data_IF_665078424543
#
_entry.id   IF_665078424543
#
_cell.length_a   1.000
_cell.length_b   1.000
_cell.length_c   1.000
_cell.angle_alpha   90.00
_cell.angle_beta   90.00
_cell.angle_gamma   90.00
#
_symmetry.space_group_name_H-M   'P 1'
#
loop_
_entity.id
_entity.type
_entity.pdbx_description
1 polymer ?
#
# COMPACT_ATOMS: atom_id res chain seq x y z
N UNK A 1 -20.47 52.79 28.57
CA UNK A 1 -18.80 51.89 29.39
C UNK A 1 -20.02 50.31 28.27
N UNK A 2 -19.73 50.51 27.26
CA UNK A 2 -20.08 48.81 26.90
C UNK A 2 -19.07 48.53 25.31
N UNK A 3 -17.74 48.45 25.96
CA UNK A 3 -16.60 47.52 25.83
C UNK A 3 -17.38 46.08 25.42
N UNK A 4 -17.90 45.69 24.65
CA UNK A 4 -17.86 43.73 24.67
C UNK A 4 -16.78 43.44 23.55
N UNK A 5 -15.78 43.33 24.64
CA UNK A 5 -14.83 42.90 23.90
C UNK A 5 -15.25 41.06 23.37
N UNK A 6 -15.53 41.08 21.98
CA UNK A 6 -15.40 39.81 21.24
C UNK A 6 -14.49 39.04 21.52
N UNK A 7 -14.76 37.95 22.37
CA UNK A 7 -13.69 36.76 22.71
C UNK A 7 -13.17 36.02 21.09
N UNK A 8 -12.37 36.51 20.50
CA UNK A 8 -11.49 35.86 19.55
C UNK A 8 -11.53 34.80 19.63
N UNK A 9 -12.46 33.59 19.11
CA UNK A 9 -12.57 32.01 19.16
C UNK A 9 -11.50 32.24 18.58
N UNK A 10 -10.49 30.98 19.23
CA UNK A 10 -9.22 30.82 18.94
C UNK A 10 -9.39 29.29 17.91
N UNK A 11 -8.38 29.79 16.56
CA UNK A 11 -8.75 29.08 15.56
C UNK A 11 -8.46 27.68 15.71
N UNK A 12 -9.39 26.29 15.30
CA UNK A 12 -9.46 25.09 15.45
C UNK A 12 -8.12 24.58 15.33
N UNK A 13 -7.40 23.70 16.18
CA UNK A 13 -5.87 22.77 16.45
C UNK A 13 -6.09 22.32 14.44
N UNK A 14 -5.16 22.71 13.85
CA UNK A 14 -4.25 22.24 12.51
C UNK A 14 -4.25 21.11 12.57
N UNK A 15 -4.83 19.67 12.13
CA UNK A 15 -4.18 18.24 12.28
C UNK A 15 -2.69 18.49 11.73
N UNK A 16 -1.97 18.40 12.71
CA UNK A 16 -0.63 17.99 11.90
C UNK A 16 -0.68 16.70 11.12
N UNK A 17 0.53 16.86 10.39
CA UNK A 17 0.99 15.27 9.96
C UNK A 17 1.39 14.55 10.77
N UNK A 18 1.09 13.37 10.36
CA UNK A 18 1.67 12.44 11.08
C UNK A 18 2.94 12.53 10.60
N UNK A 19 4.68 11.74 11.46
CA UNK A 19 5.89 11.60 11.09
C UNK A 19 5.49 10.87 10.28
N UNK A 20 5.54 10.61 8.87
CA UNK A 20 6.44 9.84 7.91
C UNK A 20 7.44 8.81 8.20
N UNK A 21 7.00 7.61 8.71
CA UNK A 21 8.48 7.08 9.03
C UNK A 21 8.60 5.48 7.79
N UNK A 22 9.81 6.05 7.38
CA UNK A 22 10.46 4.46 6.25
C UNK A 22 10.28 3.29 6.85
N UNK A 23 9.76 2.40 5.70
CA UNK A 23 10.05 1.13 6.35
C UNK A 23 10.60 0.65 5.14
N UNK A 24 11.87 -0.22 5.49
CA UNK A 24 12.46 -1.40 5.06
C UNK A 24 11.38 -2.25 4.70
N UNK A 25 11.57 -2.78 3.24
CA UNK A 25 10.70 -3.96 2.45
C UNK A 25 12.15 -4.70 1.56
N UNK A 26 11.81 -6.30 1.86
CA UNK A 26 12.49 -7.17 0.85
C UNK A 26 11.97 -7.83 -0.11
N UNK A 27 12.28 -8.09 -0.98
CA UNK A 27 11.41 -8.73 -2.49
C UNK A 27 12.36 -10.56 -2.17
N UNK A 28 11.41 -11.47 -2.17
CA UNK A 28 11.66 -12.64 -1.93
C UNK A 28 11.44 -12.78 -3.64
N UNK A 29 12.04 -13.54 -4.18
CA UNK A 29 11.52 -14.42 -5.66
C UNK A 29 11.36 -15.64 -5.58
N UNK A 30 10.24 -16.42 -5.53
CA UNK A 30 9.85 -17.86 -5.16
C UNK A 30 10.20 -18.71 -6.77
N UNK A 31 11.16 -19.31 -7.18
CA UNK A 31 11.13 -20.06 -8.19
C UNK A 31 10.61 -21.70 -8.05
N UNK A 32 9.58 -21.50 -8.45
CA UNK A 32 8.32 -22.59 -7.91
C UNK A 32 8.08 -22.84 -9.47
N UNK A 33 8.57 -23.59 -10.84
CA UNK A 33 7.76 -24.54 -11.29
C UNK A 33 6.72 -23.51 -12.68
N UNK A 34 7.17 -21.96 -13.21
CA UNK A 34 6.74 -21.50 -14.30
C UNK A 34 5.78 -20.17 -14.04
N UNK A 35 5.82 -19.49 -12.62
CA UNK A 35 5.28 -18.05 -12.56
C UNK A 35 6.34 -17.16 -11.31
N UNK A 36 6.37 -16.28 -11.99
CA UNK A 36 7.44 -14.94 -11.19
C UNK A 36 7.27 -14.35 -10.07
N UNK A 37 6.40 -15.14 -9.11
CA UNK A 37 5.93 -15.09 -8.01
C UNK A 37 6.65 -14.24 -6.85
N UNK A 38 6.21 -13.18 -6.24
CA UNK A 38 6.99 -12.76 -5.00
C UNK A 38 6.45 -12.00 -3.88
N UNK A 39 7.30 -12.65 -3.14
CA UNK A 39 6.62 -12.59 -1.74
C UNK A 39 7.75 -11.40 -1.37
N UNK A 40 6.67 -9.94 -0.74
CA UNK A 40 7.92 -8.43 -0.09
C UNK A 40 7.10 -8.68 1.18
N UNK A 41 7.93 -8.48 1.97
CA UNK A 41 8.36 -8.79 3.64
C UNK A 41 8.46 -7.52 4.20
N UNK A 42 7.87 -7.09 5.04
CA UNK A 42 8.22 -5.80 5.72
C UNK A 42 9.58 -6.13 6.52
N UNK A 43 10.02 -4.81 7.63
CA UNK A 43 11.57 -5.25 8.08
C UNK A 43 11.42 -6.06 9.35
N UNK A 44 10.29 -6.49 9.99
CA UNK A 44 9.98 -7.85 11.09
C UNK A 44 10.04 -8.90 10.37
N UNK A 45 10.26 -9.03 8.47
CA UNK A 45 10.32 -10.77 8.27
C UNK A 45 8.23 -10.63 8.06
N UNK A 46 7.73 -10.25 8.34
CA UNK A 46 6.31 -10.11 8.10
C UNK A 46 5.87 -9.82 6.84
N UNK A 47 4.80 -10.83 6.08
CA UNK A 47 4.52 -10.48 4.88
C UNK A 47 3.32 -9.43 4.53
N UNK A 48 4.22 -8.70 4.24
CA UNK A 48 3.20 -7.38 3.41
C UNK A 48 2.61 -7.69 2.49
N UNK A 49 2.96 -8.03 1.03
CA UNK A 49 2.17 -8.52 0.28
C UNK A 49 2.38 -9.40 -0.93
N UNK A 50 1.97 -10.29 -1.49
CA UNK A 50 1.90 -11.29 -2.68
C UNK A 50 2.18 -10.65 -3.89
N UNK A 51 3.10 -11.01 -4.72
CA UNK A 51 2.92 -10.73 -6.26
C UNK A 51 2.33 -12.10 -6.75
N UNK A 52 1.65 -11.87 -7.58
CA UNK A 52 0.86 -13.54 -8.61
C UNK A 52 0.35 -12.42 -9.95
N UNK A 53 0.34 -13.56 -10.92
CA UNK A 53 -0.20 -13.29 -12.13
C UNK A 53 -1.66 -12.60 -12.34
N UNK A 54 -2.38 -12.04 -12.41
CA UNK A 54 -3.51 -11.07 -12.02
C UNK A 54 -4.48 -12.27 -13.21
N UNK A 55 -5.83 -12.74 -12.34
CA UNK A 55 -6.33 -13.62 -12.38
C UNK A 55 -7.40 -13.28 -13.82
N UNK A 56 -7.79 -13.94 -14.50
CA UNK A 56 -8.74 -14.20 -16.02
C UNK A 56 -7.94 -13.31 -17.19
N UNK A 57 -6.99 -13.33 -17.38
CA UNK A 57 -6.23 -13.19 -18.64
C UNK A 57 -5.10 -13.33 -18.31
N UNK A 58 -4.96 -15.37 -19.66
CA UNK A 58 -4.00 -15.81 -19.15
C UNK A 58 -2.49 -15.14 -19.09
N UNK A 59 -1.19 -16.07 -19.71
CA UNK A 59 -0.03 -15.61 -19.99
C UNK A 59 0.13 -14.32 -20.73
N UNK A 60 -0.53 -13.81 -21.57
CA UNK A 60 -0.15 -12.72 -22.60
C UNK A 60 -0.77 -11.10 -21.99
N UNK A 61 -1.65 -11.24 -20.66
CA UNK A 61 -2.29 -10.00 -20.65
C UNK A 61 -1.29 -8.96 -19.91
N UNK A 62 0.04 -9.81 -19.10
CA UNK A 62 1.21 -8.66 -18.52
C UNK A 62 0.68 -8.37 -16.85
N UNK A 63 -0.53 -8.66 -16.61
CA UNK A 63 -1.00 -7.96 -15.32
C UNK A 63 -0.55 -8.88 -14.54
N UNK A 64 -0.88 -8.18 -13.19
CA UNK A 64 -0.41 -8.43 -11.90
C UNK A 64 -1.67 -8.25 -10.95
N UNK A 65 -1.48 -9.10 -9.62
CA UNK A 65 -1.88 -8.95 -8.97
C UNK A 65 -1.54 -8.72 -7.45
N UNK A 66 -1.58 -7.67 -6.37
CA UNK A 66 -0.75 -7.42 -5.50
C UNK A 66 -1.88 -8.18 -4.22
N UNK A 67 -1.56 -9.56 -3.72
CA UNK A 67 -2.20 -10.17 -2.54
C UNK A 67 -2.03 -9.53 -1.02
N UNK A 68 -2.97 -9.60 -0.13
CA UNK A 68 -2.63 -9.51 0.90
C UNK A 68 -2.39 -10.81 1.66
N UNK A 69 -2.20 -11.04 3.14
CA UNK A 69 -1.43 -12.25 3.87
C UNK A 69 -2.43 -13.51 3.38
N UNK A 70 -3.96 -13.00 3.85
CA UNK A 70 -4.79 -13.70 3.59
C UNK A 70 -5.20 -14.10 2.13
N UNK A 71 -4.48 -13.64 1.26
CA UNK A 71 -5.02 -14.00 -0.22
C UNK A 71 -5.79 -13.15 -0.92
N UNK A 72 -6.04 -12.39 -0.50
CA UNK A 72 -7.05 -10.91 -0.73
C UNK A 72 -6.26 -10.09 -2.16
N UNK A 73 -7.03 -9.70 -2.99
CA UNK A 73 -6.54 -8.80 -3.80
C UNK A 73 -6.58 -6.96 -2.81
N UNK A 74 -5.48 -6.81 -2.97
CA UNK A 74 -5.25 -5.59 -2.88
C UNK A 74 -5.43 -4.26 -3.70
N UNK A 75 -4.62 -4.90 -5.21
CA UNK A 75 -4.17 -4.12 -6.47
C UNK A 75 -3.80 -4.52 -7.38
N UNK A 76 -4.77 -4.66 -9.04
CA UNK A 76 -4.32 -5.34 -9.87
C UNK A 76 -3.86 -4.33 -10.78
N UNK A 77 -2.31 -3.98 -10.79
CA UNK A 77 -1.80 -3.43 -12.21
C UNK A 77 -1.74 -3.88 -13.53
N UNK A 78 -1.90 -3.62 -14.47
CA UNK A 78 -1.97 -3.55 -15.41
C UNK A 78 -0.97 -2.63 -16.40
N UNK A 79 -0.24 -2.74 -17.66
CA UNK A 79 0.48 -2.44 -18.23
C UNK A 79 -0.80 -1.60 -19.36
N UNK A 80 -0.87 -0.28 -19.52
CA UNK A 80 -1.22 0.42 -20.73
C UNK A 80 -0.24 0.53 -21.78
N UNK A 81 -0.29 -0.31 -22.63
CA UNK A 81 0.19 0.27 -24.20
C UNK A 81 0.40 2.14 -24.71
#
# INVERSE_FOLDING_TARGET
>A
MDGTNAAAAAPPPVPMAAPVVPVDLTVVKKLLGGGGDLAVHDASGGLAFRVTAADGCGRRCGGRALLDASGSTLVTARTSE
#
